data_IF_653650302528
#
_entry.id   IF_653650302528
#
_cell.length_a   1.000
_cell.length_b   1.000
_cell.length_c   1.000
_cell.angle_alpha   90.00
_cell.angle_beta   90.00
_cell.angle_gamma   90.00
#
_symmetry.space_group_name_H-M   'P 1'
#
loop_
_entity.id
_entity.type
_entity.pdbx_description
1 polymer ?
#
# COMPACT_ATOMS: atom_id res chain seq x y z
N UNK A 1 6.54 -37.51 -7.26
CA UNK A 1 5.64 -36.21 -6.66
C UNK A 1 6.44 -35.12 -7.20
N UNK A 2 5.61 -34.53 -7.64
CA UNK A 2 5.59 -33.37 -7.83
C UNK A 2 4.49 -32.08 -6.87
N UNK A 3 5.47 -31.66 -5.78
CA UNK A 3 4.79 -30.84 -4.46
C UNK A 3 4.39 -29.90 -5.60
N UNK A 4 2.97 -29.24 -5.16
CA UNK A 4 2.01 -28.01 -6.15
C UNK A 4 2.77 -27.37 -4.88
N UNK A 5 3.66 -26.35 -6.09
CA UNK A 5 4.06 -24.81 -4.83
C UNK A 5 2.38 -24.18 -4.41
N UNK A 6 2.10 -24.73 -3.17
CA UNK A 6 0.65 -23.98 -2.39
C UNK A 6 1.26 -22.50 -2.27
N UNK A 7 0.81 -21.35 -3.33
CA UNK A 7 1.16 -19.94 -3.09
C UNK A 7 0.04 -19.91 -1.62
N UNK A 8 1.07 -19.29 -0.60
CA UNK A 8 0.37 -18.95 0.90
C UNK A 8 0.43 -17.62 0.90
N UNK A 9 -1.37 -17.16 0.37
CA UNK A 9 -1.38 -15.69 0.93
C UNK A 9 -1.80 -15.61 1.83
N UNK A 10 -1.30 -14.46 2.54
CA UNK A 10 -1.06 -13.38 3.95
C UNK A 10 -2.73 -12.65 3.31
N UNK A 11 -3.32 -12.98 4.39
CA UNK A 11 -4.72 -12.47 4.45
C UNK A 11 -4.61 -10.56 4.97
N UNK A 12 -5.11 -9.71 4.32
CA UNK A 12 -5.29 -8.83 4.42
C UNK A 12 -5.87 -8.15 6.09
N UNK A 13 -5.51 -7.94 6.39
CA UNK A 13 -5.87 -7.58 7.97
C UNK A 13 -6.62 -6.31 8.55
N UNK A 14 -7.72 -6.40 8.59
CA UNK A 14 -8.62 -5.07 8.37
C UNK A 14 -7.75 -4.19 9.82
N UNK A 15 -7.43 -3.11 10.09
CA UNK A 15 -6.71 -2.59 11.34
C UNK A 15 -6.57 -1.27 10.93
N UNK A 16 -6.91 -0.30 12.02
CA UNK A 16 -6.37 1.55 12.28
C UNK A 16 -4.54 1.27 11.44
N UNK A 17 -3.93 2.17 11.01
CA UNK A 17 -2.74 2.77 10.25
C UNK A 17 -1.59 2.52 11.91
N UNK A 18 -2.69 3.27 13.10
CA UNK A 18 -1.46 3.39 13.97
C UNK A 18 -0.98 2.01 14.57
N UNK A 19 -1.46 0.82 14.64
CA UNK A 19 -1.44 -0.48 14.65
C UNK A 19 -0.15 -1.15 14.06
N UNK A 20 -0.09 -0.33 12.69
CA UNK A 20 1.67 -0.81 11.83
C UNK A 20 2.33 -0.69 12.29
N UNK A 21 2.30 1.37 12.57
CA UNK A 21 3.30 2.35 13.06
C UNK A 21 3.77 1.75 14.38
N UNK A 22 2.92 1.21 15.19
CA UNK A 22 3.42 1.42 16.37
C UNK A 22 3.76 -0.37 17.00
N UNK A 23 3.88 -1.49 15.53
CA UNK A 23 4.15 -2.41 15.37
C UNK A 23 5.73 -2.94 15.50
N UNK A 24 6.39 -4.12 15.64
CA UNK A 24 7.93 -4.13 15.39
C UNK A 24 8.12 -4.74 14.10
N UNK A 25 9.18 -4.18 13.03
CA UNK A 25 9.48 -4.57 12.01
C UNK A 25 10.57 -5.46 12.19
N UNK A 26 10.71 -6.66 11.61
CA UNK A 26 11.38 -7.60 11.38
C UNK A 26 11.99 -8.18 10.01
N UNK A 27 13.04 -7.43 9.91
CA UNK A 27 14.15 -7.14 8.47
C UNK A 27 13.97 -8.74 7.93
N UNK A 28 14.33 -9.87 8.43
CA UNK A 28 14.40 -11.08 8.00
C UNK A 28 13.26 -11.57 7.43
N UNK A 29 12.01 -11.19 7.89
CA UNK A 29 10.85 -11.83 7.48
C UNK A 29 9.99 -11.42 6.52
N UNK A 30 10.19 -9.73 6.59
CA UNK A 30 9.94 -8.38 6.10
C UNK A 30 8.50 -8.72 6.06
N UNK A 31 8.60 -8.54 7.53
CA UNK A 31 6.59 -8.14 8.11
C UNK A 31 6.62 -7.31 9.23
N UNK A 32 5.58 -7.01 9.77
CA UNK A 32 5.27 -6.39 11.34
C UNK A 32 4.78 -7.05 12.03
N UNK A 33 5.20 -7.37 12.92
CA UNK A 33 4.78 -7.85 14.19
C UNK A 33 3.81 -6.77 15.64
N UNK A 34 2.35 -7.13 15.24
CA UNK A 34 1.44 -5.92 15.57
C UNK A 34 0.65 -6.75 16.90
N UNK A 35 -0.27 -6.26 17.33
CA UNK A 35 -1.94 -6.78 18.20
C UNK A 35 -1.92 -8.02 17.27
N UNK A 36 -2.23 -8.52 15.97
CA UNK A 36 -2.82 -9.49 15.38
C UNK A 36 -1.35 -10.65 14.80
N UNK A 37 -0.35 -10.13 15.74
CA UNK A 37 0.58 -11.63 15.18
C UNK A 37 1.38 -10.60 13.91
N UNK A 38 1.62 -11.69 13.20
CA UNK A 38 2.65 -11.14 11.84
C UNK A 38 1.43 -10.79 10.51
N UNK A 39 2.13 -9.66 10.48
CA UNK A 39 1.43 -8.57 9.45
C UNK A 39 2.17 -8.62 8.32
N UNK A 40 1.58 -8.87 6.98
CA UNK A 40 2.55 -7.75 6.10
C UNK A 40 1.13 -7.73 4.70
N UNK A 41 0.05 -7.48 5.06
CA UNK A 41 -1.35 -6.96 4.10
C UNK A 41 -1.97 -6.56 5.24
N UNK A 42 -2.70 -5.03 4.94
CA UNK A 42 -3.46 -4.84 5.41
C UNK A 42 -4.82 -4.14 4.49
N UNK A 43 -5.79 -3.87 4.66
CA UNK A 43 -7.09 -3.26 4.36
C UNK A 43 -7.28 -1.94 5.47
N UNK A 44 -7.48 -0.82 5.31
CA UNK A 44 -7.63 0.58 5.74
C UNK A 44 -8.44 1.18 4.94
N UNK A 45 -9.46 1.68 5.76
CA UNK A 45 -10.26 2.62 5.30
C UNK A 45 -9.45 3.94 5.52
N UNK A 46 -9.31 5.37 4.63
CA UNK A 46 -8.93 6.18 5.54
C UNK A 46 -9.36 7.13 4.10
N UNK A 47 -9.17 8.72 4.77
CA UNK A 47 -8.99 9.72 3.64
C UNK A 47 -7.95 9.87 2.86
N UNK A 48 -8.26 10.58 1.98
CA UNK A 48 -6.31 10.85 0.68
C UNK A 48 -6.71 12.52 1.64
N UNK A 49 -5.29 12.89 1.81
CA UNK A 49 -5.14 14.10 2.69
C UNK A 49 -4.67 14.85 1.40
N UNK A 50 -3.75 13.78 0.84
CA UNK A 50 -2.55 14.41 -0.32
C UNK A 50 -2.55 13.55 -2.09
N UNK A 51 -2.28 13.51 -2.78
CA UNK A 51 -1.56 13.06 -4.00
C UNK A 51 -0.77 14.03 -4.72
N UNK A 52 0.13 12.82 -5.03
CA UNK A 52 1.30 13.27 -6.07
C UNK A 52 1.59 12.23 -6.60
N UNK A 53 2.77 12.33 -7.51
CA UNK A 53 3.19 12.01 -8.51
C UNK A 53 4.95 12.05 -7.94
N UNK A 54 5.38 10.66 -8.20
CA UNK A 54 7.18 10.45 -8.23
C UNK A 54 7.66 9.57 -9.56
N UNK A 55 8.35 10.67 -9.79
CA UNK A 55 9.41 10.05 -10.93
C UNK A 55 10.36 8.86 -10.28
N UNK A 56 9.98 7.69 -10.70
CA UNK A 56 11.06 6.92 -10.85
C UNK A 56 12.34 6.42 -11.30
N UNK A 57 13.51 6.87 -10.48
CA UNK A 57 14.77 6.39 -11.50
C UNK A 57 14.45 4.73 -11.74
N UNK A 58 15.10 4.76 -13.01
CA UNK A 58 15.40 3.13 -13.06
C UNK A 58 16.30 3.04 -12.51
N UNK A 59 15.93 1.54 -11.37
CA UNK A 59 16.59 0.65 -10.65
C UNK A 59 17.79 0.15 -11.23
N UNK A 60 19.43 0.52 -10.67
CA UNK A 60 20.89 -0.42 -11.17
C UNK A 60 20.34 -1.44 -11.83
N UNK A 61 19.52 -2.17 -11.51
CA UNK A 61 19.40 -3.37 -12.03
C UNK A 61 18.19 -3.80 -13.35
N UNK A 62 18.82 -3.70 -14.67
CA UNK A 62 18.14 -3.45 -15.67
C UNK A 62 17.43 -4.90 -15.62
N UNK A 63 16.96 -4.68 -16.98
CA UNK A 63 16.17 -5.04 -18.16
C UNK A 63 14.50 -4.79 -18.62
N UNK A 64 14.64 -3.40 -18.70
CA UNK A 64 13.68 -4.16 -20.07
C UNK A 64 14.03 -2.06 -20.86
N UNK A 65 14.48 -1.84 -21.77
CA UNK A 65 14.38 -0.71 -22.40
C UNK A 65 13.49 -0.19 -23.63
N UNK A 66 12.27 0.38 -22.44
CA UNK A 66 11.47 1.19 -22.80
C UNK A 66 11.13 2.37 -22.12
N UNK A 67 11.95 2.93 -22.64
CA UNK A 67 11.81 4.61 -21.74
C UNK A 67 10.37 5.23 -21.80
N UNK A 68 9.15 4.80 -20.95
CA UNK A 68 8.35 5.39 -20.49
C UNK A 68 8.73 6.03 -19.26
N UNK A 69 8.84 7.64 -18.87
CA UNK A 69 9.40 7.67 -17.54
C UNK A 69 7.89 7.21 -16.62
N UNK A 70 8.69 5.96 -15.69
CA UNK A 70 8.39 5.30 -14.55
C UNK A 70 7.79 5.95 -13.54
N UNK A 71 6.65 6.98 -13.51
CA UNK A 71 5.67 7.61 -13.08
C UNK A 71 5.18 6.86 -11.86
N UNK A 72 5.27 6.61 -10.65
CA UNK A 72 4.36 6.14 -9.41
C UNK A 72 3.84 7.52 -8.92
N UNK A 73 1.77 7.00 -8.37
CA UNK A 73 1.14 8.24 -8.14
C UNK A 73 1.20 7.11 -6.36
N UNK A 74 1.07 8.93 -5.47
CA UNK A 74 1.51 8.59 -4.53
C UNK A 74 0.17 9.03 -3.41
N UNK A 75 -0.41 8.74 -2.64
CA UNK A 75 -1.14 9.18 -1.79
C UNK A 75 -0.70 9.19 -0.44
N UNK A 76 -1.68 9.95 0.37
CA UNK A 76 -0.94 10.10 1.75
C UNK A 76 -2.57 10.07 2.32
N UNK A 77 -2.60 9.20 3.43
CA UNK A 77 -3.96 8.37 4.33
C UNK A 77 -3.54 8.59 5.02
N UNK A 78 -4.93 9.21 5.93
CA UNK A 78 -5.32 9.31 7.12
C UNK A 78 -7.07 8.75 7.44
N UNK A 79 -6.69 7.87 8.25
CA UNK A 79 -7.71 7.13 9.13
C UNK A 79 -8.47 7.75 10.40
N UNK A 80 -7.60 8.69 10.96
CA UNK A 80 -7.85 9.33 12.19
C UNK A 80 -6.69 8.81 13.32
N UNK A 81 -6.24 7.93 13.30
CA UNK A 81 -5.42 7.02 14.37
C UNK A 81 -3.65 7.32 13.88
N UNK A 82 -3.45 7.90 12.47
CA UNK A 82 -2.06 8.08 11.76
C UNK A 82 -2.16 8.16 10.68
N UNK A 83 -1.11 8.73 9.97
CA UNK A 83 -1.11 8.82 8.25
C UNK A 83 0.05 7.54 7.51
N UNK A 84 -0.19 7.00 6.59
CA UNK A 84 0.62 6.12 5.85
C UNK A 84 0.63 6.80 4.59
N UNK A 85 1.62 6.44 3.79
CA UNK A 85 2.03 6.54 2.40
C UNK A 85 1.59 5.77 1.56
N UNK A 86 0.46 6.03 0.63
CA UNK A 86 0.64 4.72 -0.45
C UNK A 86 0.68 5.15 -1.71
N UNK A 87 1.32 4.17 -2.37
CA UNK A 87 1.32 3.92 -3.82
C UNK A 87 1.12 3.13 -4.78
N UNK A 88 1.21 3.15 -5.83
CA UNK A 88 0.28 2.71 -7.26
C UNK A 88 1.92 2.88 -8.14
N UNK A 89 1.98 1.67 -8.77
CA UNK A 89 2.87 1.49 -10.07
C UNK A 89 2.58 1.36 -11.25
N UNK A 90 3.19 2.15 -12.21
CA UNK A 90 2.60 2.63 -13.40
C UNK A 90 2.02 1.80 -14.12
N UNK A 91 1.70 1.11 -13.89
CA UNK A 91 1.04 -0.30 -15.03
C UNK A 91 -0.66 0.04 -15.01
N UNK A 92 -0.60 1.33 -14.63
CA UNK A 92 -2.75 0.80 -14.23
C UNK A 92 -2.61 2.89 -13.68
N UNK A 93 -2.09 3.59 -14.20
CA UNK A 93 -2.24 5.07 -13.71
C UNK A 93 -3.38 5.60 -13.91
N UNK A 94 -3.63 5.15 -15.18
CA UNK A 94 -5.43 5.67 -15.54
C UNK A 94 -6.82 5.06 -15.08
N UNK A 95 -6.68 3.75 -14.14
CA UNK A 95 -7.42 3.49 -13.46
C UNK A 95 -8.28 4.16 -12.48
N UNK A 96 -6.44 4.92 -11.61
CA UNK A 96 -6.48 5.59 -9.82
C UNK A 96 -6.76 7.34 -10.55
N UNK A 97 -6.85 7.91 -11.63
CA UNK A 97 -7.30 9.39 -12.29
C UNK A 97 -8.02 9.64 -11.18
N UNK A 98 -8.79 9.00 -11.39
CA UNK A 98 -10.71 9.65 -10.12
C UNK A 98 -10.35 9.54 -8.67
N UNK A 99 -9.53 8.88 -8.21
CA UNK A 99 -9.04 9.61 -6.35
C UNK A 99 -8.26 10.42 -5.97
N UNK A 100 -9.03 11.71 -5.29
CA UNK A 100 -8.84 13.27 -5.12
C UNK A 100 -8.61 13.26 -3.76
N UNK A 101 -7.60 14.38 -2.99
CA UNK A 101 -7.97 14.80 -2.08
C UNK A 101 -9.72 15.38 -1.77
N UNK A 102 -9.59 14.77 -0.63
CA UNK A 102 -10.91 14.79 0.60
C UNK A 102 -11.52 13.01 0.50
N UNK A 103 -11.43 12.28 -0.90
CA UNK A 103 -11.77 11.13 -0.88
C UNK A 103 -11.71 10.24 0.30
N UNK A 104 -13.04 9.42 0.49
CA UNK A 104 -12.61 8.13 1.63
C UNK A 104 -12.38 7.14 0.92
N UNK A 105 -11.08 6.30 0.76
CA UNK A 105 -10.88 5.13 0.15
C UNK A 105 -11.22 4.04 1.49
N UNK A 106 -11.34 2.64 0.57
CA UNK A 106 -10.96 1.67 1.08
C UNK A 106 -9.88 0.71 0.32
N UNK A 107 -8.76 0.48 1.10
CA UNK A 107 -7.33 0.03 -0.10
C UNK A 107 -6.83 -1.12 1.09
N UNK A 108 -6.59 -1.94 0.06
CA UNK A 108 -5.69 -3.64 0.34
C UNK A 108 -4.36 -3.30 0.14
N UNK A 109 -3.52 -2.98 0.55
CA UNK A 109 -2.08 -3.64 -0.17
C UNK A 109 -1.46 -3.71 1.33
N UNK A 110 -0.06 -3.98 0.27
CA UNK A 110 0.98 -4.76 0.95
C UNK A 110 1.90 -3.48 1.95
N UNK A 111 2.10 -4.18 3.11
CA UNK A 111 3.12 -2.69 3.50
C UNK A 111 4.63 -3.40 3.64
N UNK A 112 5.39 -2.44 3.83
CA UNK A 112 6.48 -2.70 3.98
C UNK A 112 7.44 -1.59 4.27
N UNK A 113 8.94 -1.64 4.84
CA UNK A 113 9.04 -0.66 5.38
C UNK A 113 10.18 -0.23 4.50
N UNK A 114 10.39 0.94 4.01
CA UNK A 114 11.59 1.93 3.15
C UNK A 114 12.14 2.63 4.01
N UNK A 115 13.53 2.87 4.19
CA UNK A 115 13.98 3.40 5.05
C UNK A 115 13.36 3.14 6.74
N UNK A 116 13.00 4.78 6.90
CA UNK A 116 12.42 4.94 8.21
C UNK A 116 11.13 4.82 7.81
N UNK A 117 10.22 5.22 6.40
CA UNK A 117 8.87 5.10 6.30
C UNK A 117 8.56 3.48 6.47
N UNK A 118 6.91 3.70 6.68
CA UNK A 118 6.37 2.39 6.58
C UNK A 118 4.98 2.89 5.37
N UNK A 119 5.26 2.36 4.44
CA UNK A 119 4.58 2.20 3.20
C UNK A 119 3.81 1.12 2.72
N UNK A 120 2.49 1.56 1.84
CA UNK A 120 1.76 0.83 1.32
C UNK A 120 1.62 0.83 -0.28
N UNK A 121 1.99 -0.37 -0.37
CA UNK A 121 2.15 -0.79 -1.97
C UNK A 121 0.76 -1.50 -2.46
N UNK A 122 -0.27 -0.16 -2.79
CA UNK A 122 -1.89 -0.37 -3.06
C UNK A 122 -2.18 -1.97 -4.35
N UNK A 123 -2.93 -2.62 -3.48
CA UNK A 123 -3.32 -3.75 -4.81
C UNK A 123 -4.32 -3.94 -5.20
N UNK A 124 -6.10 -2.86 -4.14
CA UNK A 124 -7.08 -2.63 -4.17
C UNK A 124 -7.02 -1.36 -3.47
N UNK A 125 -7.98 -0.41 -4.78
CA UNK A 125 -8.58 0.91 -3.82
C UNK A 125 -9.82 1.06 -4.24
N UNK A 126 -10.76 1.17 -3.56
CA UNK A 126 -12.04 1.91 -3.71
C UNK A 126 -12.74 2.79 -3.41
N UNK A 127 -13.51 3.64 -4.11
CA UNK A 127 -13.55 4.92 -3.49
C UNK A 127 -15.22 4.53 -2.17
N UNK A 128 -15.44 5.05 -1.50
CA UNK A 128 -16.79 4.80 -0.28
C UNK A 128 -17.30 5.91 -0.29
N UNK A 129 -18.63 5.48 -1.19
CA UNK A 129 -19.66 6.60 -1.76
C UNK A 129 -20.42 6.62 -0.46
N UNK A 130 -20.91 5.82 0.60
CA UNK A 130 -21.37 5.63 1.30
C UNK A 130 -20.88 5.45 3.00
N UNK A 131 -20.22 6.51 3.48
CA UNK A 131 -19.54 6.20 4.74
C UNK A 131 -20.73 5.17 5.42
N UNK A 132 -21.84 5.28 6.08
CA UNK A 132 -22.48 4.81 6.50
C UNK A 132 -22.28 2.75 6.88
N UNK A 133 -21.71 2.45 5.69
CA UNK A 133 -21.71 1.21 5.57
C UNK A 133 -19.95 0.38 5.50
N UNK A 134 -18.81 1.62 6.00
CA UNK A 134 -17.84 1.49 6.85
C UNK A 134 -17.68 0.82 7.83
#
# INVERSE_FOLDING_TARGET
MNEQMRFKRNPAIRCWIKHIKESLYNENERSFYSIFGKVKRIRVIATIIEKSEELMENDEFGFDNDKEDNIRLLYDLDDGSGLIRAFIDNKELENFKDYDKGDIVDIVGLISKRSDLIVLRTEIIKKVVEPNYI
#
